data_IF_494217540861
#
_entry.id   IF_494217540861
#
_cell.length_a   1.000
_cell.length_b   1.000
_cell.length_c   1.000
_cell.angle_alpha   90.00
_cell.angle_beta   90.00
_cell.angle_gamma   90.00
#
_symmetry.space_group_name_H-M   'P 1'
#
loop_
_entity.id
_entity.type
_entity.pdbx_description
1 polymer ?
#
# COMPACT_ATOMS: atom_id res chain seq x y z
N UNK A 1 -17.12 21.08 0.90
CA UNK A 1 -15.82 19.78 1.64
C UNK A 1 -14.58 20.45 1.33
N UNK A 2 -13.71 21.10 2.16
CA UNK A 2 -12.50 21.80 2.00
C UNK A 2 -11.90 20.89 1.46
N UNK A 3 -10.91 21.10 0.71
CA UNK A 3 -9.74 20.51 0.11
C UNK A 3 -8.40 20.20 1.41
N UNK A 4 -7.99 18.81 1.27
CA UNK A 4 -7.50 18.84 2.25
C UNK A 4 -5.81 19.51 2.02
N UNK A 5 -4.74 19.48 2.82
CA UNK A 5 -3.80 20.22 2.65
C UNK A 5 -2.59 19.63 1.20
N UNK A 6 -2.48 17.94 1.53
CA UNK A 6 -2.13 17.38 0.81
C UNK A 6 -2.94 15.86 0.88
N UNK A 7 -2.89 15.62 -0.25
CA UNK A 7 -3.64 14.07 -0.48
C UNK A 7 -3.27 12.83 0.25
N UNK A 8 -1.97 13.25 0.64
CA UNK A 8 -1.30 11.93 1.32
C UNK A 8 -2.08 12.33 2.75
N UNK A 9 -2.33 13.31 3.07
CA UNK A 9 -2.64 13.41 4.33
C UNK A 9 -4.46 12.23 4.40
N UNK A 10 -4.90 12.61 3.65
CA UNK A 10 -6.20 11.60 3.09
C UNK A 10 -6.08 10.65 3.69
N UNK A 11 -4.71 9.89 2.67
CA UNK A 11 -4.85 8.71 2.85
C UNK A 11 -4.13 8.10 4.17
N UNK A 12 -3.69 8.79 4.68
CA UNK A 12 -2.66 8.86 5.99
C UNK A 12 -3.88 8.51 7.11
N UNK A 13 -5.07 9.17 7.43
CA UNK A 13 -6.22 8.96 7.95
C UNK A 13 -7.07 7.98 7.65
N UNK A 14 -7.06 7.43 6.72
CA UNK A 14 -7.93 6.21 6.37
C UNK A 14 -6.77 4.81 6.54
N UNK A 15 -5.82 5.45 6.65
CA UNK A 15 -4.96 3.79 7.00
C UNK A 15 -4.79 3.86 8.18
N UNK A 16 -4.75 5.12 9.38
CA UNK A 16 -4.71 5.25 10.54
C UNK A 16 -5.94 4.37 10.93
N UNK A 17 -7.08 4.69 10.82
CA UNK A 17 -8.48 4.36 11.00
C UNK A 17 -8.84 2.82 10.32
N UNK A 18 -8.11 2.38 9.40
CA UNK A 18 -8.35 0.88 9.03
C UNK A 18 -7.17 0.12 9.77
N UNK A 19 -5.58 0.58 10.58
CA UNK A 19 -5.37 -0.05 11.45
C UNK A 19 -5.61 -0.67 13.01
N UNK A 20 -7.01 0.74 13.09
CA UNK A 20 -7.48 0.32 14.38
C UNK A 20 -8.87 -1.10 14.33
N UNK A 21 -8.98 -1.20 13.06
CA UNK A 21 -9.93 -1.92 12.46
C UNK A 21 -9.00 -3.49 12.96
N UNK A 22 -8.16 -3.58 12.79
CA UNK A 22 -6.90 -4.87 13.06
C UNK A 22 -6.45 -5.03 14.25
N UNK A 23 -6.93 -4.08 15.14
CA UNK A 23 -5.91 -3.76 16.32
C UNK A 23 -6.99 -4.86 17.42
N UNK A 24 -6.53 -6.11 18.25
CA UNK A 24 -7.12 -6.80 19.34
C UNK A 24 -7.83 -5.73 20.35
N UNK A 25 -6.91 -4.56 21.03
CA UNK A 25 -7.35 -4.32 22.34
C UNK A 25 -8.80 -3.32 21.33
N UNK A 26 -8.44 -2.87 20.78
CA UNK A 26 -9.15 -2.11 19.64
C UNK A 26 -10.73 -3.22 19.41
N UNK A 27 -10.32 -4.65 19.24
CA UNK A 27 -11.75 -5.04 18.84
C UNK A 27 -12.51 -5.43 20.06
N UNK A 28 -11.36 -5.97 21.18
CA UNK A 28 -11.96 -5.89 22.43
C UNK A 28 -12.99 -5.12 23.23
N UNK A 29 -12.66 -3.34 23.45
CA UNK A 29 -13.34 -2.33 23.45
C UNK A 29 -14.73 -2.23 22.58
N UNK A 30 -14.78 -2.67 21.49
CA UNK A 30 -15.70 -2.18 20.44
C UNK A 30 -16.88 -3.32 20.65
N UNK A 31 -16.37 -4.17 20.04
CA UNK A 31 -16.72 -6.06 19.57
C UNK A 31 -17.03 -6.46 21.09
N UNK A 32 -16.08 -6.32 22.06
CA UNK A 32 -16.57 -6.91 23.00
C UNK A 32 -16.38 -8.25 23.25
N UNK A 33 -15.30 -8.10 22.62
CA UNK A 33 -14.49 -10.02 22.60
C UNK A 33 -13.86 -9.88 23.74
N UNK A 34 -13.85 -11.69 24.30
CA UNK A 34 -13.63 -12.05 25.46
C UNK A 34 -11.91 -11.90 25.46
N UNK A 35 -11.24 -11.45 26.72
CA UNK A 35 -9.72 -11.61 27.00
C UNK A 35 -9.21 -12.80 26.05
N UNK A 36 -9.74 -13.92 26.06
CA UNK A 36 -9.50 -15.35 25.40
C UNK A 36 -9.21 -15.33 23.89
N UNK A 37 -10.50 -14.45 23.81
CA UNK A 37 -10.34 -14.56 22.01
C UNK A 37 -9.54 -13.50 21.33
N UNK A 38 -8.86 -12.79 22.42
CA UNK A 38 -8.13 -11.40 22.12
C UNK A 38 -6.66 -12.27 22.12
N UNK A 39 -6.44 -12.72 22.93
CA UNK A 39 -5.12 -12.74 22.89
C UNK A 39 -5.05 -14.50 21.87
N UNK A 40 -6.26 -14.94 21.40
CA UNK A 40 -5.91 -16.28 20.51
C UNK A 40 -5.73 -15.29 18.78
N UNK A 41 -6.37 -14.51 18.74
CA UNK A 41 -5.92 -13.80 17.19
C UNK A 41 -4.97 -12.61 17.26
N UNK A 42 -4.24 -12.15 18.49
CA UNK A 42 -3.52 -10.86 18.90
C UNK A 42 -2.10 -11.35 17.77
N UNK A 43 -1.26 -11.93 17.46
CA UNK A 43 -0.15 -12.74 16.96
C UNK A 43 -0.73 -12.75 15.85
N UNK A 44 -2.00 -13.51 14.94
CA UNK A 44 -1.86 -13.56 13.85
C UNK A 44 -2.26 -12.09 13.34
N UNK A 45 -2.99 -11.33 14.09
CA UNK A 45 -3.21 -9.69 13.55
C UNK A 45 -1.78 -8.83 13.45
N UNK A 46 -1.29 -9.07 13.95
CA UNK A 46 0.12 -8.49 13.95
C UNK A 46 1.34 -8.41 13.12
N UNK A 47 1.27 -10.04 13.00
CA UNK A 47 1.79 -10.42 11.58
C UNK A 47 1.12 -10.31 10.57
N UNK A 48 0.10 -9.90 10.43
CA UNK A 48 -0.90 -10.01 9.29
C UNK A 48 -0.06 -8.53 8.88
N UNK A 49 -0.39 -7.74 10.08
CA UNK A 49 -0.50 -6.08 9.65
C UNK A 49 0.93 -5.83 9.14
N UNK A 50 2.21 -6.65 9.45
CA UNK A 50 3.52 -6.44 9.33
C UNK A 50 3.74 -7.00 7.42
N UNK A 51 3.57 -8.28 7.60
CA UNK A 51 3.41 -8.65 6.08
C UNK A 51 2.65 -7.74 5.07
N UNK A 52 1.84 -7.27 5.35
CA UNK A 52 0.75 -6.07 4.70
C UNK A 52 1.54 -5.10 3.86
N UNK A 53 2.26 -4.82 5.31
CA UNK A 53 3.27 -3.39 4.92
C UNK A 53 4.55 -3.61 4.18
N UNK A 54 5.04 -4.97 4.68
CA UNK A 54 6.28 -4.96 3.78
C UNK A 54 5.89 -5.35 2.22
N UNK A 55 4.91 -6.43 2.07
CA UNK A 55 4.41 -6.09 0.50
C UNK A 55 4.22 -4.90 -0.15
N UNK A 56 3.27 -4.10 0.43
CA UNK A 56 2.60 -3.02 0.11
C UNK A 56 3.69 -1.76 -0.15
N UNK A 57 5.07 -2.14 0.70
CA UNK A 57 6.09 -0.84 0.35
C UNK A 57 6.38 -1.30 -0.88
N UNK A 58 6.94 -2.53 -1.17
CA UNK A 58 7.65 -3.48 -2.40
C UNK A 58 7.11 -3.03 -3.69
N UNK A 59 5.16 -2.83 -3.58
CA UNK A 59 4.67 -2.65 -4.51
C UNK A 59 4.55 -1.24 -5.01
N UNK A 60 4.52 -0.36 -3.79
CA UNK A 60 4.58 1.33 -4.06
C UNK A 60 5.93 1.63 -5.02
N UNK A 61 7.25 0.65 -4.65
CA UNK A 61 8.51 1.13 -5.39
C UNK A 61 7.88 0.83 -6.95
N UNK A 62 7.61 -0.37 -6.84
CA UNK A 62 7.08 -0.65 -8.37
C UNK A 62 6.39 0.63 -9.24
N UNK A 63 5.48 1.01 -8.76
CA UNK A 63 4.63 2.30 -9.13
C UNK A 63 4.96 3.13 -9.62
N UNK A 64 5.44 3.62 -8.45
CA UNK A 64 5.99 4.87 -8.25
C UNK A 64 7.57 5.21 -10.13
N UNK A 65 8.41 4.28 -9.31
CA UNK A 65 9.48 3.97 -9.96
C UNK A 65 9.06 3.50 -11.81
N UNK A 66 7.94 3.40 -12.15
CA UNK A 66 7.18 2.68 -13.28
C UNK A 66 6.84 3.94 -13.81
N UNK A 67 5.71 4.76 -13.37
CA UNK A 67 5.23 6.33 -13.52
C UNK A 67 6.54 6.96 -13.80
N UNK A 68 7.54 7.44 -13.02
CA UNK A 68 8.60 7.84 -13.08
C UNK A 68 9.60 8.02 -14.71
N UNK A 69 9.86 6.56 -14.68
CA UNK A 69 10.32 6.49 -15.57
C UNK A 69 9.12 6.46 -17.37
N UNK A 70 8.26 6.07 -17.26
CA UNK A 70 7.58 6.16 -18.43
C UNK A 70 7.49 7.43 -18.81
N UNK A 71 7.13 8.47 -17.69
CA UNK A 71 7.75 9.86 -18.48
C UNK A 71 8.91 10.58 -18.97
N UNK A 72 9.96 9.84 -18.01
CA UNK A 72 11.23 10.30 -18.57
C UNK A 72 11.35 9.62 -20.17
N UNK A 73 10.67 8.45 -20.28
CA UNK A 73 10.95 8.08 -21.69
C UNK A 73 9.58 7.02 -22.19
N UNK A 74 8.55 7.90 -22.68
CA UNK A 74 7.66 7.25 -22.99
C UNK A 74 7.46 6.04 -24.32
N UNK A 75 8.17 6.21 -25.02
CA UNK A 75 8.87 5.34 -26.35
C UNK A 75 9.30 3.91 -25.51
N UNK A 76 9.48 3.75 -24.36
CA UNK A 76 10.24 2.84 -24.25
C UNK A 76 9.28 1.42 -23.97
N UNK A 77 9.77 0.11 -23.73
CA UNK A 77 8.97 -0.95 -23.66
C UNK A 77 8.47 -0.73 -22.43
N UNK A 78 7.32 -0.26 -22.20
CA UNK A 78 6.66 -0.58 -20.93
C UNK A 78 6.35 -1.63 -20.24
N UNK A 79 6.00 -2.46 -21.04
CA UNK A 79 5.87 -4.07 -20.65
C UNK A 79 7.09 -4.57 -20.35
N UNK A 80 8.31 -4.21 -20.71
CA UNK A 80 9.35 -4.81 -20.00
C UNK A 80 9.78 -3.89 -18.79
N UNK A 81 9.68 -2.57 -18.53
CA UNK A 81 10.26 -1.98 -17.85
C UNK A 81 9.07 -2.54 -16.94
N UNK A 82 7.83 -2.70 -16.54
CA UNK A 82 6.84 -2.74 -15.68
C UNK A 82 7.13 -4.33 -14.76
N UNK A 83 7.46 -4.97 -15.95
CA UNK A 83 7.94 -6.36 -15.04
C UNK A 83 8.98 -6.34 -14.77
N UNK A 84 10.39 -5.89 -15.30
CA UNK A 84 11.35 -6.09 -14.55
C UNK A 84 11.19 -5.60 -12.82
N UNK A 85 10.94 -4.10 -12.86
CA UNK A 85 10.60 -3.67 -11.60
C UNK A 85 9.38 -4.67 -10.62
N UNK A 86 8.47 -5.10 -11.36
CA UNK A 86 7.62 -6.27 -10.29
C UNK A 86 8.64 -7.55 -9.97
N UNK A 87 9.50 -7.79 -10.68
CA UNK A 87 10.88 -8.89 -10.50
C UNK A 87 11.45 -8.18 -9.17
N UNK A 88 12.16 -7.11 -9.66
CA UNK A 88 13.15 -6.36 -8.56
C UNK A 88 12.76 -6.45 -7.46
N UNK A 89 11.77 -5.80 -7.23
CA UNK A 89 11.20 -5.30 -5.59
C UNK A 89 10.09 -6.27 -5.35
N UNK A 90 9.27 -6.56 -5.69
CA UNK A 90 8.22 -8.07 -5.74
C UNK A 90 8.47 -9.20 -5.36
N UNK A 91 9.62 -9.36 -6.38
CA UNK A 91 10.39 -10.60 -6.38
C UNK A 91 9.08 -11.84 -7.21
N UNK A 92 8.28 -10.86 -8.15
CA UNK A 92 7.46 -11.93 -8.50
C UNK A 92 7.86 -12.15 -10.25
N UNK A 93 8.07 -13.69 -10.69
CA UNK A 93 8.82 -13.97 -12.14
C UNK A 93 8.14 -13.09 -12.63
N UNK A 94 8.55 -12.71 -14.13
CA UNK A 94 7.21 -13.10 -15.35
C UNK A 94 6.92 -13.98 -15.42
N UNK A 95 5.52 -14.20 -15.55
CA UNK A 95 4.88 -15.43 -16.26
C UNK A 95 6.31 -15.82 -17.70
N UNK A 96 6.26 -17.10 -18.49
CA UNK A 96 6.78 -17.44 -19.40
C UNK A 96 5.99 -16.92 -20.80
N UNK A 97 6.44 -16.79 -21.94
CA UNK A 97 5.45 -16.23 -22.81
C UNK A 97 4.68 -14.80 -23.12
N UNK A 98 4.49 -14.16 -21.82
CA UNK A 98 3.50 -13.22 -21.66
C UNK A 98 4.20 -11.85 -21.78
N UNK A 99 3.49 -10.83 -22.48
CA UNK A 99 3.71 -9.44 -23.00
C UNK A 99 2.75 -8.45 -23.36
N UNK A 100 2.18 -8.45 -22.35
CA UNK A 100 1.12 -8.08 -22.55
C UNK A 100 0.94 -6.54 -21.53
N UNK A 101 0.43 -5.32 -21.77
CA UNK A 101 0.57 -4.31 -21.20
C UNK A 101 -0.40 -3.98 -19.73
N UNK A 102 -0.20 -5.30 -18.97
CA UNK A 102 -0.53 -5.10 -17.75
C UNK A 102 -0.83 -4.39 -16.59
N UNK A 103 0.15 -2.60 -16.99
CA UNK A 103 -0.04 -2.10 -16.53
C UNK A 103 -1.41 -1.05 -16.76
N UNK A 104 -2.39 -1.67 -18.06
CA UNK A 104 -3.21 -0.39 -18.12
C UNK A 104 -4.46 -1.10 -17.05
N UNK A 105 -4.38 -1.72 -16.83
CA UNK A 105 -5.31 -2.79 -16.03
C UNK A 105 -5.77 -1.82 -14.34
N UNK A 106 -4.26 -0.79 -14.59
CA UNK A 106 -4.23 -0.03 -13.20
C UNK A 106 -4.90 1.41 -13.16
N UNK A 107 -6.17 1.77 -12.73
CA UNK A 107 -6.60 2.74 -12.82
C UNK A 107 -5.70 3.88 -12.16
N UNK A 108 -5.20 3.78 -11.43
CA UNK A 108 -4.01 5.12 -11.29
C UNK A 108 -3.30 5.73 -12.15
N UNK A 109 -3.11 5.12 -13.30
CA UNK A 109 -1.86 5.23 -14.19
C UNK A 109 -2.77 6.24 -15.39
N UNK A 110 -4.07 5.65 -15.51
CA UNK A 110 -4.61 6.68 -16.41
C UNK A 110 -5.30 7.52 -15.61
N UNK A 111 -5.90 7.46 -14.78
CA UNK A 111 -7.15 8.59 -13.86
C UNK A 111 -6.38 9.37 -12.93
N UNK A 112 -4.83 8.89 -11.95
CA UNK A 112 -4.50 9.55 -11.27
C UNK A 112 -3.27 9.59 -11.15
N UNK A 113 -2.49 9.84 -12.10
CA UNK A 113 -1.41 10.31 -12.37
C UNK A 113 -0.33 11.07 -11.44
N UNK A 114 0.67 10.10 -11.50
CA UNK A 114 1.84 10.90 -10.50
C UNK A 114 1.26 10.58 -8.91
N UNK A 115 0.50 9.44 -9.08
CA UNK A 115 -0.61 9.77 -7.06
C UNK A 115 0.03 8.31 -6.31
N UNK A 116 0.50 7.46 -6.70
CA UNK A 116 0.84 6.22 -5.75
C UNK A 116 1.27 6.83 -4.69
N UNK A 117 2.46 7.34 -4.60
CA UNK A 117 3.54 7.60 -3.28
C UNK A 117 2.77 8.15 -2.88
N UNK A 118 1.63 8.90 -2.29
CA UNK A 118 1.04 9.68 -1.45
C UNK A 118 0.41 8.41 -0.21
N UNK A 119 0.02 6.80 -1.12
CA UNK A 119 -0.22 5.93 -0.35
C UNK A 119 1.09 5.15 0.89
N UNK A 120 2.26 5.51 0.20
CA UNK A 120 3.94 5.31 1.31
C UNK A 120 3.73 6.14 2.26
N UNK A 121 3.65 7.27 1.66
CA UNK A 121 3.74 8.84 2.58
C UNK A 121 2.58 8.76 3.59
N UNK A 122 1.15 8.44 3.02
CA UNK A 122 0.05 8.39 4.19
C UNK A 122 0.43 6.91 5.06
N UNK A 123 0.74 5.65 4.88
CA UNK A 123 1.11 4.69 5.42
C UNK A 123 2.40 5.19 6.89
N UNK A 124 3.23 5.66 6.20
CA UNK A 124 4.66 6.35 7.24
C UNK A 124 3.82 7.36 8.08
N UNK A 125 2.62 8.25 7.65
CA UNK A 125 2.19 9.01 8.44
C UNK A 125 1.42 8.60 9.38
N UNK A 126 0.67 7.38 9.35
CA UNK A 126 -0.67 6.76 9.93
C UNK A 126 0.94 6.08 10.75
N UNK A 127 1.47 5.55 10.80
CA UNK A 127 2.33 5.02 11.36
C UNK A 127 2.89 5.86 13.27
N UNK A 128 3.29 7.40 12.74
CA UNK A 128 3.95 8.18 13.53
C UNK A 128 2.45 8.68 14.17
N UNK A 129 1.15 9.16 13.10
CA UNK A 129 0.19 8.96 14.47
C UNK A 129 -0.25 7.90 15.31
N UNK A 130 -0.09 6.90 14.57
CA UNK A 130 -0.57 6.01 15.61
C UNK A 130 0.05 5.87 16.93
N UNK A 131 1.65 5.68 16.42
CA UNK A 131 2.88 5.79 17.86
C UNK A 131 2.64 7.04 18.48
N UNK A 132 2.20 7.77 18.14
CA UNK A 132 1.97 9.20 19.05
C UNK A 132 0.62 9.17 19.90
N UNK A 133 -0.19 8.31 19.90
CA UNK A 133 -2.10 8.52 20.41
C UNK A 133 -2.03 7.44 21.11
N UNK A 134 -1.34 6.52 20.50
CA UNK A 134 -1.86 5.32 21.19
C UNK A 134 -0.28 5.16 22.39
#
# INVERSE_FOLDING_TARGET
MREPAHTFTTEAIAMLFGRFASNPQRMQDVLHISEEEKQKIADACFRTLRLEQLVFSRRVQVMYRFEQQMYQNPDQDLNTLRRDLVEKYQMIKRPAGRNEPDRATKIHIATSPCYYHNYLLGELLASQLYYHIV
#
